data_IF_796600041588
#
_entry.id   IF_796600041588
#
_cell.length_a   1.000
_cell.length_b   1.000
_cell.length_c   1.000
_cell.angle_alpha   90.00
_cell.angle_beta   90.00
_cell.angle_gamma   90.00
#
_symmetry.space_group_name_H-M   'P 1'
#
loop_
_entity.id
_entity.type
_entity.pdbx_description
1 polymer ?
#
# COMPACT_ATOMS: atom_id res chain seq x y z
N UNK A 1 21.61 -0.10 -16.81
CA UNK A 1 19.91 -0.11 -16.97
C UNK A 1 19.28 -1.37 -17.21
N UNK A 2 18.96 -2.01 -15.69
CA UNK A 2 18.44 -3.19 -15.60
C UNK A 2 16.73 -3.23 -16.04
N UNK A 3 16.43 -3.75 -17.11
CA UNK A 3 15.04 -3.45 -17.35
C UNK A 3 14.11 -4.12 -16.14
N UNK A 4 13.50 -3.02 -15.40
CA UNK A 4 12.39 -3.25 -14.34
C UNK A 4 11.98 -4.80 -14.84
N UNK A 5 12.35 -5.91 -13.91
CA UNK A 5 11.81 -6.94 -14.53
C UNK A 5 10.11 -6.78 -14.05
N UNK A 6 9.50 -7.15 -15.01
CA UNK A 6 7.58 -7.21 -14.87
C UNK A 6 7.55 -7.51 -13.39
N UNK A 7 6.81 -7.26 -12.86
CA UNK A 7 6.22 -7.42 -11.21
C UNK A 7 4.93 -8.70 -11.58
N UNK A 8 5.63 -10.00 -10.74
CA UNK A 8 4.69 -11.16 -11.13
C UNK A 8 2.74 -11.00 -11.46
N UNK A 9 2.45 -11.74 -11.84
CA UNK A 9 0.91 -11.44 -12.36
C UNK A 9 -0.21 -11.16 -11.19
N UNK A 10 0.60 -11.78 -9.72
CA UNK A 10 -0.20 -11.57 -8.54
C UNK A 10 -0.23 -10.12 -7.98
N UNK A 11 0.50 -8.90 -8.44
CA UNK A 11 0.54 -7.49 -8.36
C UNK A 11 -0.83 -6.97 -9.12
N UNK A 12 -0.97 -7.89 -10.23
CA UNK A 12 -2.23 -7.28 -11.00
C UNK A 12 -3.38 -7.64 -10.58
N UNK A 13 -3.69 -8.71 -9.19
CA UNK A 13 -4.26 -9.52 -9.24
C UNK A 13 -4.77 -9.73 -7.10
N UNK A 14 -3.50 -10.10 -7.04
CA UNK A 14 -3.70 -10.68 -5.28
C UNK A 14 -2.89 -9.92 -4.35
N UNK A 15 -1.93 -8.93 -4.59
CA UNK A 15 -1.09 -8.03 -4.10
C UNK A 15 -1.29 -6.74 -4.36
N UNK A 16 -1.44 -6.67 -2.98
CA UNK A 16 -1.53 -4.76 -2.70
C UNK A 16 -0.28 -4.24 -2.78
N UNK A 17 0.23 -3.41 -2.99
CA UNK A 17 1.47 -2.89 -2.91
C UNK A 17 1.31 -1.11 -1.70
N UNK A 18 1.69 -1.54 -0.56
CA UNK A 18 2.00 -0.05 0.20
C UNK A 18 3.69 0.19 0.08
N UNK A 19 3.68 1.49 -0.59
CA UNK A 19 5.01 2.39 -0.83
C UNK A 19 4.56 3.88 -0.54
N UNK A 20 5.47 4.65 -0.68
CA UNK A 20 5.51 6.00 -0.81
C UNK A 20 6.47 6.08 -1.91
N UNK A 21 5.70 6.79 -3.20
CA UNK A 21 6.45 6.70 -4.59
C UNK A 21 6.47 8.21 -4.67
N UNK A 22 6.21 9.43 -4.18
CA UNK A 22 4.98 10.86 -4.22
C UNK A 22 3.99 10.65 -5.46
N UNK A 23 3.39 9.61 -5.26
CA UNK A 23 2.35 9.53 -6.42
C UNK A 23 0.73 9.79 -4.96
N UNK A 24 0.12 9.78 -5.94
CA UNK A 24 -1.53 10.33 -5.21
C UNK A 24 -2.23 9.87 -4.06
N UNK A 25 -1.37 8.08 -3.52
CA UNK A 25 -1.95 7.37 -2.41
C UNK A 25 -0.59 6.21 -2.69
N UNK A 26 -0.57 5.77 -1.29
CA UNK A 26 0.64 4.86 -0.93
C UNK A 26 0.27 3.32 -1.45
N UNK A 27 -1.20 3.33 -1.86
CA UNK A 27 -1.48 1.75 -2.10
C UNK A 27 -1.79 1.95 -3.71
N UNK A 28 -1.47 0.65 -3.58
CA UNK A 28 -0.83 0.73 -5.85
C UNK A 28 -1.57 -1.07 -6.20
N UNK A 29 -2.08 -0.65 -7.03
CA UNK A 29 -2.36 -2.43 -7.73
C UNK A 29 -1.87 -2.37 -9.38
N UNK A 30 -0.77 -2.99 -9.47
CA UNK A 30 -0.33 -2.58 -10.49
C UNK A 30 -0.02 -2.14 -11.66
N UNK A 31 -0.54 -1.22 -12.84
CA UNK A 31 0.72 -0.50 -12.66
C UNK A 31 0.38 0.88 -11.39
N UNK A 32 -0.79 1.01 -11.37
CA UNK A 32 -0.97 2.53 -10.83
C UNK A 32 -1.79 2.70 -9.30
N UNK A 33 -1.27 3.65 -8.80
CA UNK A 33 -2.03 3.96 -7.39
C UNK A 33 -3.44 4.13 -7.43
N UNK A 34 -3.87 3.17 -5.98
CA UNK A 34 -5.40 3.53 -6.24
C UNK A 34 -5.80 4.68 -5.29
N UNK A 35 -6.96 5.26 -6.41
CA UNK A 35 -7.23 6.38 -5.56
C UNK A 35 -8.04 6.23 -4.04
N UNK A 36 -7.71 7.16 -3.10
CA UNK A 36 -8.21 6.84 -1.76
C UNK A 36 -10.20 6.84 -1.97
N UNK A 37 -10.25 7.71 -3.14
CA UNK A 37 -12.28 7.46 -2.95
C UNK A 37 -12.69 6.33 -3.73
N UNK A 38 -11.72 5.60 -4.53
CA UNK A 38 -12.36 4.35 -4.65
C UNK A 38 -11.96 3.21 -3.74
N UNK A 39 -11.44 3.27 -2.94
CA UNK A 39 -10.88 2.18 -1.65
C UNK A 39 -12.00 2.16 -0.51
N UNK A 40 -12.84 2.55 -0.47
CA UNK A 40 -13.72 2.59 0.52
C UNK A 40 -13.55 2.20 1.86
N UNK A 41 -12.08 2.61 2.07
CA UNK A 41 -11.60 2.94 3.32
C UNK A 41 -11.91 3.78 4.44
N UNK A 42 -12.31 3.80 5.46
CA UNK A 42 -12.23 4.34 6.29
C UNK A 42 -11.91 5.86 6.65
N UNK A 43 -12.34 6.94 6.75
CA UNK A 43 -11.79 7.99 6.41
C UNK A 43 -10.87 8.29 7.60
N UNK A 44 -10.09 7.90 8.60
CA UNK A 44 -9.87 7.87 9.46
C UNK A 44 -7.79 7.22 9.07
N UNK A 45 -8.48 6.25 8.51
CA UNK A 45 -7.05 5.13 8.33
C UNK A 45 -6.53 6.58 6.81
N UNK A 46 -7.28 6.56 5.68
CA UNK A 46 -6.92 7.30 4.75
C UNK A 46 -5.73 8.14 5.60
N UNK A 47 -6.44 9.25 6.54
CA UNK A 47 -5.76 10.27 7.42
C UNK A 47 -4.07 9.80 7.94
N UNK A 48 -4.42 8.48 8.18
CA UNK A 48 -3.37 7.94 8.45
C UNK A 48 -2.56 7.58 7.65
N UNK A 49 -2.51 6.91 6.52
CA UNK A 49 -1.96 6.79 5.12
C UNK A 49 -1.44 7.96 4.89
N UNK A 50 -2.19 9.01 4.32
CA UNK A 50 -1.53 10.17 4.40
C UNK A 50 -0.74 11.11 4.92
N UNK A 51 -0.82 10.74 5.97
CA UNK A 51 0.57 11.11 7.17
C UNK A 51 1.61 10.59 7.36
N UNK A 52 1.84 9.45 7.36
CA UNK A 52 2.61 8.48 6.63
C UNK A 52 3.12 8.83 5.59
N UNK A 53 2.76 8.64 3.99
CA UNK A 53 3.40 9.24 3.44
C UNK A 53 3.69 10.92 3.13
N UNK A 54 3.15 11.78 3.59
CA UNK A 54 3.61 13.27 4.14
C UNK A 54 5.21 12.98 4.92
N UNK A 55 5.09 12.26 5.85
CA UNK A 55 6.32 12.29 7.06
C UNK A 55 7.54 11.65 5.86
N UNK A 56 7.35 10.42 5.08
CA UNK A 56 8.01 10.16 4.53
C UNK A 56 8.75 11.46 3.90
N UNK A 57 7.97 12.08 2.51
CA UNK A 57 8.30 13.62 2.18
C UNK A 57 9.34 14.26 2.72
N UNK A 58 9.01 14.27 3.82
CA UNK A 58 9.14 15.27 4.89
C UNK A 58 10.99 14.77 5.56
N UNK A 59 10.89 13.84 6.22
CA UNK A 59 11.57 13.22 7.10
C UNK A 59 13.08 12.61 6.15
N UNK A 60 12.71 11.67 4.76
CA UNK A 60 13.16 10.90 3.97
C UNK A 60 13.68 11.48 2.59
N UNK A 61 13.78 12.89 2.47
CA UNK A 61 13.84 13.74 1.36
C UNK A 61 15.36 12.98 0.63
N UNK A 62 15.38 12.84 -0.45
CA UNK A 62 16.62 12.17 -1.29
C UNK A 62 17.54 13.51 -0.94
N UNK A 63 17.20 15.00 -1.27
CA UNK A 63 17.70 15.76 -1.56
C UNK A 63 18.26 15.87 0.41
N UNK A 64 18.09 15.26 1.11
CA UNK A 64 18.55 15.82 2.37
C UNK A 64 19.71 14.67 2.49
N UNK A 65 21.09 15.27 3.22
CA UNK A 65 22.48 15.16 3.01
C UNK A 65 22.93 13.89 4.25
N UNK A 66 22.07 13.72 4.65
CA UNK A 66 22.01 12.43 6.11
C UNK A 66 20.17 12.36 6.23
N UNK A 67 19.55 11.23 6.11
CA UNK A 67 18.83 10.64 6.90
C UNK A 67 18.22 10.58 8.48
N UNK A 68 18.65 10.93 9.23
CA UNK A 68 18.47 10.48 10.59
C UNK A 68 18.12 8.81 10.48
N UNK A 69 18.87 8.19 11.35
CA UNK A 69 18.64 6.70 11.72
C UNK A 69 16.87 6.79 12.42
N UNK A 70 16.80 7.53 13.57
CA UNK A 70 15.59 7.10 14.09
C UNK A 70 14.25 8.03 13.32
N UNK A 71 14.67 8.22 12.14
CA UNK A 71 13.82 8.89 11.12
C UNK A 71 13.59 7.53 10.40
N UNK A 72 13.74 6.70 9.73
CA UNK A 72 13.90 5.70 8.66
C UNK A 72 13.40 4.52 9.69
N UNK A 73 13.65 4.47 10.89
CA UNK A 73 13.20 3.36 12.08
C UNK A 73 11.70 3.91 12.33
N UNK A 74 11.51 5.08 12.20
CA UNK A 74 9.94 5.68 12.63
C UNK A 74 9.16 5.17 11.56
N UNK A 75 9.49 5.51 10.23
CA UNK A 75 8.89 5.25 9.09
C UNK A 75 8.58 3.60 8.84
N UNK A 76 9.63 2.69 9.62
CA UNK A 76 9.64 1.61 8.69
C UNK A 76 8.33 0.67 10.09
N UNK A 77 8.68 1.30 10.94
CA UNK A 77 7.58 0.54 12.15
C UNK A 77 6.13 1.06 12.27
N UNK A 78 6.05 2.36 11.41
CA UNK A 78 4.19 2.88 10.93
C UNK A 78 3.91 2.47 9.33
N UNK A 79 4.98 2.43 8.44
CA UNK A 79 4.58 1.76 7.51
C UNK A 79 4.28 0.01 7.63
N UNK A 80 4.73 -0.82 8.40
CA UNK A 80 4.54 -1.89 9.23
C UNK A 80 2.80 -2.25 9.51
N UNK A 81 2.68 -1.28 10.33
CA UNK A 81 1.14 -1.44 11.35
C UNK A 81 0.27 -0.63 9.81
N UNK A 82 0.67 0.43 9.16
CA UNK A 82 -0.29 0.62 8.14
C UNK A 82 -0.62 -1.00 7.29
N UNK A 83 0.32 -1.79 7.20
CA UNK A 83 0.17 -2.64 6.20
C UNK A 83 -0.38 -3.67 6.48
N UNK A 84 -0.50 -4.16 7.71
CA UNK A 84 -1.01 -5.30 8.88
C UNK A 84 -2.16 -4.70 8.93
N UNK A 85 -2.26 -3.08 9.12
CA UNK A 85 -3.66 -2.80 9.15
C UNK A 85 -4.49 -2.83 7.84
N UNK A 86 -4.08 -2.66 6.92
CA UNK A 86 -4.52 -3.14 5.32
C UNK A 86 -5.45 -4.04 5.05
N UNK A 87 -4.16 -5.06 5.75
CA UNK A 87 -4.19 -6.44 5.10
C UNK A 87 -5.64 -7.06 6.04
N UNK A 88 -5.83 -6.83 7.06
CA UNK A 88 -6.93 -6.97 8.14
C UNK A 88 -8.38 -5.99 7.50
N UNK A 89 -8.23 -4.97 6.61
CA UNK A 89 -9.82 -4.38 6.13
C UNK A 89 -9.37 -5.11 5.17
N UNK A 90 -8.75 -5.56 3.90
CA UNK A 90 -9.13 -6.26 2.65
C UNK A 90 -9.59 -8.14 3.27
N UNK A 91 -8.67 -8.27 4.07
CA UNK A 91 -9.32 -10.29 4.33
C UNK A 91 -8.71 -10.97 3.94
N UNK A 92 -8.57 -12.37 3.66
CA UNK A 92 -7.70 -13.11 3.31
C UNK A 92 -7.64 -13.52 1.68
N UNK A 93 -8.21 -12.73 0.72
CA UNK A 93 -8.60 -12.03 -0.18
C UNK A 93 -6.98 -11.99 -1.06
N UNK A 94 -6.49 -10.98 -0.53
CA UNK A 94 -5.26 -10.07 -0.71
C UNK A 94 -4.37 -10.13 0.53
N UNK A 95 -2.97 -9.97 -0.47
CA UNK A 95 -1.66 -9.54 0.27
C UNK A 95 -1.32 -8.37 0.73
N UNK A 96 -0.94 -7.87 1.14
CA UNK A 96 -0.43 -6.43 1.24
C UNK A 96 1.21 -6.63 1.24
N UNK A 97 1.85 -6.24 0.54
CA UNK A 97 3.67 -6.04 0.30
C UNK A 97 3.71 -4.62 0.30
N UNK A 98 4.56 -4.29 1.73
CA UNK A 98 4.90 -2.97 2.11
C UNK A 98 6.59 -2.82 1.33
N UNK A 99 7.68 -4.32 1.33
CA UNK A 99 9.14 -4.11 0.74
C UNK A 99 8.73 -5.37 0.13
N UNK A 100 9.85 -5.77 -0.82
CA UNK A 100 9.66 -6.73 -1.48
C UNK A 100 10.05 -7.63 -0.21
N UNK A 101 9.06 -9.02 -1.08
CA UNK A 101 9.43 -10.26 0.10
C UNK A 101 8.54 -9.73 1.34
N UNK A 102 8.48 -8.63 2.00
CA UNK A 102 7.39 -8.46 2.95
C UNK A 102 6.20 -8.45 2.96
N UNK A 103 5.22 -9.22 3.33
CA UNK A 103 4.27 -9.99 2.63
C UNK A 103 3.47 -9.85 3.76
N UNK A 104 1.62 -9.08 4.41
CA UNK A 104 1.03 -8.96 5.42
C UNK A 104 -0.59 -10.20 4.57
N UNK A 105 -0.68 -10.84 4.81
CA UNK A 105 -2.50 -11.45 4.96
C UNK A 105 -3.09 -11.61 6.01
N UNK A 106 -4.35 -11.57 5.80
CA UNK A 106 -5.03 -11.50 7.00
C UNK A 106 -5.32 -13.15 7.06
N UNK A 107 -5.57 -13.74 8.03
CA UNK A 107 -6.33 -15.01 8.03
C UNK A 107 -7.89 -15.24 8.33
N UNK A 108 -8.75 -14.21 8.33
CA UNK A 108 -9.99 -13.93 8.46
C UNK A 108 -10.75 -13.21 7.42
N UNK A 109 -12.03 -13.64 7.59
CA UNK A 109 -12.79 -12.19 6.79
C UNK A 109 -12.26 -10.79 7.31
N UNK A 110 -12.97 -9.87 6.07
CA UNK A 110 -12.68 -8.67 5.95
C UNK A 110 -12.89 -7.60 7.37
N UNK A 111 -12.31 -6.90 7.74
CA UNK A 111 -12.74 -5.89 9.15
C UNK A 111 -13.61 -4.97 8.06
N UNK A 112 -13.14 -4.84 7.18
CA UNK A 112 -14.23 -3.88 6.02
C UNK A 112 -14.37 -4.56 4.56
N UNK A 113 -15.59 -5.25 4.66
CA UNK A 113 -16.39 -5.51 3.43
C UNK A 113 -16.03 -4.78 1.98
N UNK A 114 -16.67 -3.74 2.58
CA UNK A 114 -16.22 -2.59 1.44
C UNK A 114 -15.32 -2.13 1.02
N UNK A 115 -14.20 -1.85 1.88
CA UNK A 115 -12.49 -1.95 1.57
C UNK A 115 -12.64 -3.42 0.28
N UNK A 116 -12.66 -4.70 1.03
CA UNK A 116 -12.54 -6.00 0.35
C UNK A 116 -12.94 -5.95 -1.40
N UNK A 117 -14.51 -5.29 -1.13
CA UNK A 117 -14.92 -5.54 -2.56
C UNK A 117 -14.83 -4.73 -3.29
N UNK A 118 -14.51 -2.87 -2.88
CA UNK A 118 -14.04 -2.28 -3.94
C UNK A 118 -12.49 -2.47 -4.62
N UNK A 119 -11.54 -2.96 -4.01
CA UNK A 119 -10.26 -3.73 -4.54
C UNK A 119 -10.54 -4.69 -5.25
N UNK A 120 -11.62 -5.55 -5.58
CA UNK A 120 -11.80 -6.72 -6.06
C UNK A 120 -12.54 -6.22 -7.60
N UNK A 121 -13.35 -5.17 -7.18
CA UNK A 121 -13.77 -4.46 -8.09
C UNK A 121 -12.38 -3.90 -9.07
N UNK A 122 -11.56 -3.35 -8.64
CA UNK A 122 -10.25 -2.92 -9.38
C UNK A 122 -9.66 -3.57 -10.16
N UNK A 123 -9.34 -4.56 -9.74
CA UNK A 123 -8.50 -5.91 -9.87
C UNK A 123 -9.41 -6.35 -11.09
N UNK A 124 -10.72 -6.73 -11.34
CA UNK A 124 -11.68 -6.94 -11.89
C UNK A 124 -11.62 -5.82 -13.29
N UNK A 125 -11.27 -4.73 -13.35
CA UNK A 125 -11.30 -3.42 -14.28
C UNK A 125 -10.21 -3.78 -14.65
N UNK A 126 -8.74 -3.76 -13.67
CA UNK A 126 -7.42 -3.83 -14.57
C UNK A 126 -7.57 -4.78 -15.54
N UNK A 127 -8.05 -6.05 -15.32
CA UNK A 127 -8.12 -7.72 -16.22
C UNK A 127 -8.87 -7.05 -17.42
N UNK A 128 -9.92 -6.24 -17.27
CA UNK A 128 -10.79 -6.13 -18.91
C UNK A 128 -10.34 -5.38 -20.00
N UNK A 129 -9.21 -4.22 -19.45
CA UNK A 129 -8.56 -3.35 -19.95
C UNK A 129 -7.17 -3.98 -20.69
#
# INVERSE_FOLDING_TARGET
>A
MTADEPNGPEYATTVVRLFSDYGRSVIWLDPDPVDYAETSLDDEFIAELKAWDRYARLALDPDLPEIPAHAADRFDREGRVLALRLAEELGAAFEVERRRGERYRSDGDPLNPGAASAFLRLVERARVG
#
